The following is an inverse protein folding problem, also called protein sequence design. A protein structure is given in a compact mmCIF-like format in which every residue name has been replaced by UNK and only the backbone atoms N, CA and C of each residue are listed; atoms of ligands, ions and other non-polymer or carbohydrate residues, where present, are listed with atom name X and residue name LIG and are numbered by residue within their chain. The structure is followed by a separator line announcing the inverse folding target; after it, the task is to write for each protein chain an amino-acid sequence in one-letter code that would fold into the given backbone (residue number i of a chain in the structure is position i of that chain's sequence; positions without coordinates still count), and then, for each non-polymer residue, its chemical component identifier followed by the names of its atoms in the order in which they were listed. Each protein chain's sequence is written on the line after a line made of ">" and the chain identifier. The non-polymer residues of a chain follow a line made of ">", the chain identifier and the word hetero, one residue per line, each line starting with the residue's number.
data_IF_055582701090
#
_entry.id   IF_055582701090
#
_cell.length_a   1.000
_cell.length_b   1.000
_cell.length_c   1.000
_cell.angle_alpha   90.00
_cell.angle_beta   90.00
_cell.angle_gamma   90.00
#
_symmetry.space_group_name_H-M   'P 1'
#
loop_
_entity.id
_entity.type
_entity.pdbx_description
1 polymer ?
#
# COMPACT_ATOMS: atom_id res chain seq x y z
N UNK A 1 -6.72 4.21 -26.95
CA UNK A 1 -5.19 4.71 -27.01
C UNK A 1 -4.42 4.07 -26.09
N UNK A 2 -3.65 3.72 -25.96
CA UNK A 2 -2.99 2.71 -24.80
C UNK A 2 -2.54 3.67 -23.69
N UNK A 3 -3.21 3.57 -22.39
CA UNK A 3 -3.07 3.84 -20.85
C UNK A 3 -1.63 3.33 -20.53
N UNK A 4 -0.83 4.13 -19.75
CA UNK A 4 -0.07 3.64 -18.89
C UNK A 4 0.02 3.74 -17.28
N UNK A 5 0.12 3.03 -16.32
CA UNK A 5 -0.22 2.62 -15.06
C UNK A 5 1.11 2.44 -14.59
N UNK A 6 0.97 2.64 -13.14
CA UNK A 6 2.01 2.08 -11.88
C UNK A 6 1.66 1.02 -11.32
N UNK A 7 1.72 0.26 -11.47
CA UNK A 7 1.68 -0.82 -10.00
C UNK A 7 2.36 -1.26 -9.18
N UNK A 8 1.93 -0.89 -7.74
CA UNK A 8 2.58 -0.81 -6.17
C UNK A 8 2.17 -1.88 -5.59
N UNK A 9 3.74 -2.57 -4.91
CA UNK A 9 4.01 -3.06 -3.72
C UNK A 9 4.30 -2.48 -2.82
N UNK A 10 3.07 -2.43 -1.47
CA UNK A 10 3.93 -2.27 0.03
C UNK A 10 3.40 -3.44 1.13
N UNK A 11 4.36 -4.64 1.55
CA UNK A 11 3.45 -5.14 2.35
C UNK A 11 4.16 -4.73 3.86
N UNK A 12 4.34 -3.37 3.79
CA UNK A 12 5.23 -3.09 5.38
C UNK A 12 6.13 -4.03 5.77
N UNK A 13 6.21 -4.74 7.27
CA UNK A 13 7.36 -5.08 8.11
C UNK A 13 6.70 -6.55 7.53
N UNK A 14 7.62 -7.20 6.92
CA UNK A 14 7.72 -8.99 6.23
C UNK A 14 7.51 -9.47 7.43
N UNK A 15 5.73 -10.03 7.36
CA UNK A 15 5.65 -11.34 8.71
C UNK A 15 6.50 -12.65 8.22
N UNK A 16 7.00 -12.78 7.23
CA UNK A 16 7.20 -14.19 6.29
C UNK A 16 8.61 -13.69 5.39
N UNK A 17 9.79 -14.67 5.37
CA UNK A 17 10.46 -14.14 4.63
C UNK A 17 9.76 -14.33 2.70
N UNK A 18 8.95 -14.65 2.95
CA UNK A 18 7.88 -14.89 1.66
C UNK A 18 7.32 -13.73 1.07
N UNK A 19 7.55 -12.63 1.86
CA UNK A 19 7.21 -11.00 1.98
C UNK A 19 8.02 -10.26 0.94
N UNK A 20 9.29 -10.86 0.75
CA UNK A 20 10.24 -10.64 -0.04
C UNK A 20 10.25 -10.85 -1.52
N UNK A 21 9.63 -12.11 -1.68
CA UNK A 21 9.36 -12.79 -3.14
C UNK A 21 8.47 -11.61 -4.48
N UNK A 22 9.03 -11.49 -5.36
CA UNK A 22 8.44 -10.48 -6.42
C UNK A 22 6.96 -11.19 -6.21
N UNK A 23 6.16 -10.09 -6.36
CA UNK A 23 4.33 -10.23 -6.02
C UNK A 23 4.39 -10.72 -7.80
N UNK A 24 3.44 -12.01 -7.69
CA UNK A 24 3.41 -12.65 -9.22
C UNK A 24 2.15 -12.42 -9.41
N UNK A 25 1.18 -11.97 -8.77
CA UNK A 25 -0.16 -11.43 -9.06
C UNK A 25 -0.03 -10.05 -9.83
N UNK A 26 0.72 -8.70 -9.40
CA UNK A 26 1.16 -7.85 -9.93
C UNK A 26 2.19 -8.26 -11.52
N UNK A 27 2.74 -9.07 -11.78
CA UNK A 27 3.02 -9.62 -12.79
C UNK A 27 2.39 -10.08 -13.40
N UNK A 28 1.22 -11.00 -13.37
CA UNK A 28 -0.11 -11.25 -14.13
C UNK A 28 -0.83 -10.28 -14.43
N UNK A 29 -1.06 -9.16 -13.62
CA UNK A 29 -2.18 -8.20 -14.26
C UNK A 29 -1.05 -7.18 -14.79
N UNK A 30 0.41 -7.29 -14.91
CA UNK A 30 0.89 -6.69 -15.49
C UNK A 30 0.97 -7.41 -17.42
N UNK A 31 1.01 -8.24 -17.20
CA UNK A 31 0.94 -9.51 -18.30
C UNK A 31 -0.33 -8.89 -18.96
N UNK A 32 -1.62 -9.02 -18.75
CA UNK A 32 -2.56 -8.35 -19.13
C UNK A 32 -2.90 -7.06 -19.35
N UNK A 33 -2.43 -6.26 -18.77
CA UNK A 33 -1.90 -4.92 -19.32
C UNK A 33 -1.55 -4.71 -20.63
N UNK A 34 -0.67 -5.49 -21.06
CA UNK A 34 0.69 -5.61 -22.18
C UNK A 34 -0.13 -6.33 -23.34
N UNK A 35 -0.60 -7.55 -22.73
CA UNK A 35 -1.46 -8.18 -23.78
C UNK A 35 -2.94 -7.34 -24.22
N UNK A 36 -3.33 -6.58 -23.60
CA UNK A 36 -4.91 -5.53 -24.06
C UNK A 36 -4.13 -4.13 -24.66
N UNK A 37 -3.28 -4.11 -25.10
CA UNK A 37 -2.33 -2.80 -25.72
C UNK A 37 -2.20 -1.87 -24.03
N UNK A 38 -2.00 -1.91 -23.20
CA UNK A 38 -1.47 -1.28 -22.40
C UNK A 38 -0.18 -1.30 -21.88
N UNK A 39 0.29 -0.45 -21.49
CA UNK A 39 1.80 -0.25 -20.60
C UNK A 39 1.56 0.26 -19.33
N UNK A 40 2.42 -0.74 -18.13
CA UNK A 40 2.39 -0.45 -16.81
C UNK A 40 4.13 -0.45 -16.53
N UNK A 41 4.63 0.02 -15.35
CA UNK A 41 6.01 -0.06 -14.48
C UNK A 41 5.26 -0.92 -12.82
N UNK A 42 5.83 -1.70 -12.85
CA UNK A 42 5.66 -2.20 -11.35
C UNK A 42 6.46 -1.61 -10.63
N UNK A 43 6.29 -1.26 -9.40
CA UNK A 43 7.20 -0.34 -8.05
C UNK A 43 7.26 -1.53 -7.31
N UNK A 44 7.72 -2.23 -6.76
CA UNK A 44 8.06 -3.65 -5.95
C UNK A 44 8.59 -2.40 -4.32
N UNK A 45 7.97 -2.07 -3.33
CA UNK A 45 8.54 -2.11 -2.51
C UNK A 45 8.76 -3.21 -1.28
N UNK A 46 8.32 -4.03 -1.35
CA UNK A 46 8.82 -5.03 -0.36
C UNK A 46 9.77 -5.87 -0.67
N UNK A 47 10.77 -4.88 -0.60
CA UNK A 47 12.43 -5.11 -0.53
C UNK A 47 13.06 -5.11 1.09
N UNK A 48 14.46 -5.79 0.67
CA UNK A 48 15.20 -5.33 1.68
C UNK A 48 15.66 -3.99 2.45
N UNK A 49 16.30 -3.40 0.92
CA UNK A 49 16.21 -2.04 1.49
C UNK A 49 15.51 -1.08 1.79
N UNK A 50 13.84 -1.42 1.44
CA UNK A 50 12.79 -0.27 1.99
C UNK A 50 12.99 -0.62 3.55
N UNK A 51 12.95 -2.22 4.31
CA UNK A 51 12.81 -2.40 5.07
C UNK A 51 14.09 -1.68 5.93
N UNK A 52 15.72 -1.63 5.53
CA UNK A 52 16.37 -1.10 6.20
C UNK A 52 16.03 0.63 6.40
N UNK A 53 15.12 1.18 5.26
CA UNK A 53 14.75 2.50 5.59
C UNK A 53 13.85 2.51 6.47
N UNK A 54 12.66 1.80 6.67
CA UNK A 54 11.59 1.85 7.56
C UNK A 54 12.16 1.96 9.29
N UNK A 55 13.57 0.79 9.27
CA UNK A 55 13.78 0.54 11.30
C UNK A 55 15.38 0.93 10.43
N UNK A 56 15.79 2.73 11.28
CA UNK A 56 17.18 2.83 11.41
C UNK A 56 17.92 1.99 12.13
N UNK A 57 19.14 1.89 11.65
CA UNK A 57 20.21 0.81 12.71
C UNK A 57 20.26 1.94 14.30
N UNK A 58 19.99 3.13 13.89
CA UNK A 58 20.15 3.67 15.65
C UNK A 58 18.93 3.45 16.36
N UNK A 59 17.82 3.25 15.92
CA UNK A 59 16.65 2.94 16.76
C UNK A 59 16.77 1.26 17.11
N UNK A 60 17.67 0.92 16.31
CA UNK A 60 17.53 -1.03 16.37
C UNK A 60 18.67 -0.97 17.86
N UNK A 61 19.12 -0.66 17.39
CA UNK A 61 20.61 -0.32 18.82
C UNK A 61 19.99 0.00 20.00
N UNK A 62 18.71 1.14 20.31
CA UNK A 62 18.55 2.46 21.47
C UNK A 62 17.22 1.04 21.86
N UNK A 63 16.76 0.08 20.63
CA UNK A 63 15.31 -0.68 21.07
C UNK A 63 16.55 -1.93 21.75
N UNK A 64 17.57 -2.28 21.18
CA UNK A 64 18.23 -3.11 22.08
C UNK A 64 18.92 -3.35 23.34
N UNK A 65 19.24 -1.74 23.95
CA UNK A 65 19.30 -1.33 25.26
C UNK A 65 18.00 -1.33 25.81
N UNK A 66 17.59 -0.87 25.57
CA UNK A 66 15.58 -0.88 25.86
C UNK A 66 15.39 -2.47 26.60
N UNK A 67 15.77 -3.22 25.39
CA UNK A 67 14.87 -4.97 25.53
C UNK A 67 16.17 -5.55 26.90
N UNK A 68 17.11 -5.33 26.96
CA UNK A 68 18.15 -5.80 28.07
C UNK A 68 17.40 -4.99 29.18
N UNK A 69 17.72 -3.96 29.47
CA UNK A 69 16.41 -2.95 30.60
C UNK A 69 15.76 -3.70 31.00
N UNK A 70 15.01 -4.48 30.10
CA UNK A 70 13.25 -4.90 30.28
C UNK A 70 13.51 -5.81 31.11
N UNK A 71 14.78 -6.92 29.88
CA UNK A 71 15.10 -8.42 30.71
C UNK A 71 15.78 -7.88 32.35
N UNK A 72 16.22 -7.03 32.55
CA UNK A 72 16.93 -7.11 33.71
C UNK A 72 15.45 -6.53 35.22
N UNK A 73 14.92 -5.81 34.96
CA UNK A 73 13.34 -5.35 35.39
C UNK A 73 13.02 -6.67 35.43
N UNK A 74 12.65 -7.26 34.89
CA UNK A 74 11.75 -8.68 34.91
C UNK A 74 12.81 -9.71 35.58
N UNK A 75 14.05 -9.43 35.78
CA UNK A 75 14.28 -10.31 36.60
C UNK A 75 15.16 -9.85 37.83
N UNK A 76 15.15 -8.58 38.48
CA UNK A 76 14.96 -7.61 39.34
C UNK A 76 13.85 -8.24 40.17
N UNK A 77 12.45 -7.39 39.52
CA UNK A 77 11.30 -6.95 40.06
C UNK A 77 10.21 -7.78 39.60
N UNK A 78 10.29 -8.84 38.60
CA UNK A 78 8.75 -9.47 38.18
C UNK A 78 8.28 -8.43 37.30
N UNK A 79 8.36 -6.66 37.11
CA UNK A 79 7.52 -6.36 36.52
C UNK A 79 8.80 -5.43 35.71
N UNK A 80 8.16 -4.94 34.65
CA UNK A 80 8.69 -3.98 33.75
C UNK A 80 8.82 -2.35 34.69
N UNK A 81 9.88 -1.53 34.56
CA UNK A 81 10.28 -0.08 35.48
C UNK A 81 9.75 1.18 34.84
N UNK A 82 8.65 2.03 35.17
CA UNK A 82 8.75 2.86 34.60
C UNK A 82 9.60 3.67 33.61
N UNK A 83 11.02 3.58 34.26
CA UNK A 83 11.85 4.41 33.21
C UNK A 83 11.76 3.09 31.87
N UNK A 84 11.79 2.00 31.73
CA UNK A 84 12.12 1.40 30.76
C UNK A 84 11.03 1.51 30.16
N UNK A 85 9.23 1.36 30.39
CA UNK A 85 8.49 1.88 30.08
C UNK A 85 7.81 3.49 28.99
N UNK A 86 9.01 4.32 29.72
CA UNK A 86 8.79 5.35 29.25
C UNK A 86 10.06 5.36 28.06
N UNK A 87 10.75 4.93 27.79
CA UNK A 87 11.71 4.42 26.95
C UNK A 87 11.00 3.82 25.90
N UNK A 88 10.62 2.46 25.86
CA UNK A 88 9.88 1.95 25.28
C UNK A 88 9.13 2.80 24.30
N UNK A 89 7.93 3.22 24.96
CA UNK A 89 7.11 4.77 24.45
C UNK A 89 7.85 5.65 23.63
N UNK A 90 8.84 6.00 24.12
CA UNK A 90 10.10 7.27 23.50
C UNK A 90 10.38 6.27 21.79
N UNK A 91 11.18 5.27 22.01
CA UNK A 91 11.30 4.68 20.92
C UNK A 91 10.42 4.24 19.87
N UNK A 92 9.01 4.04 20.25
CA UNK A 92 8.12 3.70 19.37
C UNK A 92 7.89 4.95 18.60
N UNK A 93 7.45 6.53 19.24
CA UNK A 93 7.23 7.45 18.74
C UNK A 93 7.50 7.70 17.95
N UNK A 94 9.64 7.28 17.89
CA UNK A 94 10.71 7.86 17.17
C UNK A 94 10.38 7.24 15.72
N UNK A 95 10.05 5.83 15.92
CA UNK A 95 10.07 4.58 15.17
C UNK A 95 8.85 5.10 14.25
N UNK A 96 8.00 5.31 14.32
CA UNK A 96 6.49 5.88 13.84
C UNK A 96 6.55 6.98 13.02
N UNK A 97 7.10 8.06 13.83
CA UNK A 97 7.59 9.25 12.82
C UNK A 97 8.82 8.90 11.96
N UNK A 98 9.14 8.27 12.00
CA UNK A 98 10.39 7.96 10.53
C UNK A 98 9.75 7.04 9.54
N UNK A 99 8.84 6.60 10.01
CA UNK A 99 8.18 5.68 9.32
C UNK A 99 7.31 6.65 8.03
N UNK A 100 6.39 7.04 8.87
CA UNK A 100 5.41 8.53 8.20
C UNK A 100 6.70 9.47 7.04
N UNK A 101 7.75 9.17 7.36
CA UNK A 101 8.64 9.91 6.82
C UNK A 101 9.31 9.58 5.65
N UNK A 102 8.85 7.74 5.65
CA UNK A 102 9.43 7.28 4.59
C UNK A 102 8.28 7.09 3.38
N UNK A 103 7.29 7.21 4.16
CA UNK A 103 6.17 6.71 3.36
C UNK A 103 5.86 8.01 2.14
N UNK A 104 6.43 9.52 2.96
CA UNK A 104 6.48 10.25 1.99
C UNK A 104 7.45 10.21 0.95
N UNK A 105 8.82 9.78 1.37
CA UNK A 105 9.76 9.36 0.50
C UNK A 105 9.23 8.56 -0.60
N UNK A 106 8.85 7.91 -0.57
CA UNK A 106 8.45 6.60 -1.15
C UNK A 106 6.89 6.95 -1.98
N UNK A 107 6.31 8.13 -1.40
CA UNK A 107 5.45 8.87 -2.15
C UNK A 107 6.06 9.28 -3.54
N UNK A 108 6.83 10.62 -3.07
CA UNK A 108 7.97 11.38 -3.85
C UNK A 108 8.38 9.92 -5.15
N UNK A 109 9.11 9.63 -4.41
CA UNK A 109 10.06 8.02 -5.28
C UNK A 109 8.43 8.06 -6.83
N UNK A 110 7.39 7.33 -6.08
CA UNK A 110 6.36 7.30 -7.05
C UNK A 110 6.25 8.27 -8.14
N UNK A 111 5.82 9.55 -7.47
CA UNK A 111 5.68 10.50 -7.82
C UNK A 111 6.32 11.09 -9.66
N UNK A 112 8.28 10.74 -9.13
CA UNK A 112 8.94 11.06 -9.54
C UNK A 112 8.92 10.15 -11.18
N UNK A 113 8.59 9.20 -10.83
CA UNK A 113 7.85 7.63 -11.67
C UNK A 113 6.85 8.34 -12.62
N UNK A 114 5.43 8.38 -12.12
CA UNK A 114 4.26 9.33 -12.78
C UNK A 114 4.83 9.96 -13.58
N UNK A 115 5.59 11.06 -13.47
CA UNK A 115 5.66 11.84 -14.33
C UNK A 115 6.91 11.91 -15.47
N UNK A 116 7.55 10.88 -15.03
CA UNK A 116 8.49 9.96 -16.53
C UNK A 116 7.91 9.21 -17.11
N UNK A 117 6.67 8.03 -16.43
CA UNK A 117 5.83 7.72 -17.73
C UNK A 117 4.48 8.18 -18.38
N UNK A 118 4.48 9.54 -17.24
CA UNK A 118 3.13 10.14 -17.62
C UNK A 118 2.03 9.30 -17.63
N UNK A 119 1.79 8.29 -16.51
CA UNK A 119 1.23 7.39 -15.93
C UNK A 119 -0.27 8.32 -15.46
N UNK A 120 -1.62 7.63 -16.19
CA UNK A 120 -2.74 7.78 -16.73
C UNK A 120 -3.46 7.13 -15.24
N UNK A 121 -3.11 6.31 -14.21
CA UNK A 121 -3.18 5.74 -13.38
C UNK A 121 -2.49 4.99 -12.76
N UNK A 122 -2.57 4.70 -11.45
CA UNK A 122 -2.08 3.73 -10.32
C UNK A 122 -3.18 2.70 -9.74
N UNK A 123 -2.07 1.15 -9.34
CA UNK A 123 -2.79 0.21 -8.83
C UNK A 123 -2.17 -0.19 -7.71
N UNK A 124 -2.66 -0.15 -6.56
CA UNK A 124 -2.20 -0.57 -5.13
C UNK A 124 -2.48 -1.96 -4.95
N UNK A 125 -1.74 -2.61 -4.68
CA UNK A 125 -1.61 -3.96 -4.13
C UNK A 125 -1.59 -4.23 -2.51
N UNK A 126 -2.84 -3.88 -2.12
CA UNK A 126 -3.01 -3.30 -0.80
C UNK A 126 -3.12 -5.22 0.29
N UNK A 127 -1.85 -5.09 0.88
CA UNK A 127 -2.05 -6.47 2.58
C UNK A 127 -2.29 -5.85 3.13
N UNK A 128 -2.56 -6.56 4.63
CA UNK A 128 -3.40 -6.02 5.86
C UNK A 128 -2.15 -5.45 7.07
N UNK A 129 -2.32 -4.69 7.86
CA UNK A 129 -1.54 -4.24 8.82
C UNK A 129 -1.06 -3.04 8.40
N UNK A 130 0.30 -3.11 8.67
CA UNK A 130 1.28 -2.01 8.02
C UNK A 130 0.93 -1.65 6.57
N UNK A 131 0.92 -2.76 5.36
CA UNK A 131 0.67 -2.44 4.51
C UNK A 131 -0.32 -1.82 4.06
N UNK A 132 -1.11 -1.62 4.34
CA UNK A 132 -2.72 -1.29 4.37
C UNK A 132 -2.11 0.62 4.45
N UNK A 133 -1.64 0.74 5.97
CA UNK A 133 -1.92 1.66 6.49
C UNK A 133 -0.24 2.46 6.17
N UNK A 134 0.53 1.85 5.24
CA UNK A 134 1.52 2.56 4.15
C UNK A 134 1.32 2.80 3.34
N UNK A 135 0.29 2.09 2.31
CA UNK A 135 -0.03 2.25 0.84
C UNK A 135 -0.93 3.52 1.21
N UNK A 136 -1.99 3.42 2.21
CA UNK A 136 -2.93 4.38 2.51
C UNK A 136 -2.48 5.90 2.58
N UNK A 137 -1.10 6.19 3.29
CA UNK A 137 -0.61 7.23 3.31
C UNK A 137 0.07 7.57 2.22
N UNK A 138 0.94 6.56 1.62
CA UNK A 138 1.65 6.92 -0.17
C UNK A 138 0.63 7.20 -0.88
N UNK A 139 -0.71 6.67 -0.67
CA UNK A 139 -1.89 6.54 -2.26
C UNK A 139 -2.02 8.85 -1.78
N UNK A 140 -2.35 9.07 -0.23
CA UNK A 140 -2.93 9.94 -0.05
C UNK A 140 -1.76 11.30 -0.26
N UNK A 141 -0.34 11.19 -0.44
CA UNK A 141 0.13 12.05 -0.84
C UNK A 141 0.62 12.38 -1.92
N UNK A 142 0.24 11.15 -2.58
CA UNK A 142 0.06 11.11 -3.92
C UNK A 142 -0.88 12.08 -4.55
N UNK A 143 -2.13 11.53 -3.94
CA UNK A 143 -3.60 12.60 -4.20
C UNK A 143 -2.94 14.13 -4.06
N UNK A 144 -2.57 14.42 -2.93
CA UNK A 144 -2.10 15.80 -2.50
C UNK A 144 -1.63 16.58 -3.68
N UNK A 145 -0.99 16.01 -4.36
CA UNK A 145 -0.14 16.42 -5.31
C UNK A 145 -1.24 16.32 -6.91
N UNK A 146 -1.57 15.07 -7.06
CA UNK A 146 -2.37 14.78 -7.93
C UNK A 146 -3.95 14.42 -7.95
N UNK A 147 -4.47 15.53 -7.92
CA UNK A 147 -6.06 15.08 -7.45
C UNK A 147 -6.73 14.58 -8.71
N UNK A 148 -6.39 14.38 -9.81
CA UNK A 148 -6.90 14.27 -10.89
C UNK A 148 -6.77 12.89 -11.45
N UNK A 149 -5.59 11.74 -10.85
CA UNK A 149 -4.96 10.80 -10.81
C UNK A 149 -5.63 9.85 -10.54
N UNK A 150 -6.10 8.45 -11.17
CA UNK A 150 -6.70 7.38 -11.09
C UNK A 150 -6.05 6.70 -9.72
N UNK A 151 -6.56 6.09 -8.81
CA UNK A 151 -5.91 5.72 -8.23
C UNK A 151 -7.33 4.26 -7.69
N UNK A 152 -6.72 3.23 -8.09
CA UNK A 152 -7.17 1.88 -7.67
C UNK A 152 -6.45 1.32 -6.64
N UNK A 153 -7.23 0.33 -6.00
CA UNK A 153 -7.04 -0.38 -4.79
C UNK A 153 -7.29 -2.34 -5.22
N UNK A 154 -6.68 -2.91 -4.54
CA UNK A 154 -7.14 -4.51 -4.72
C UNK A 154 -6.22 -5.25 -4.18
N UNK A 155 -6.35 -6.81 -3.83
CA UNK A 155 -5.86 -7.74 -2.86
C UNK A 155 -6.11 -8.36 -1.74
N UNK A 156 -6.09 -8.55 -0.78
CA UNK A 156 -6.14 -9.53 0.35
C UNK A 156 -6.99 -8.91 1.10
N UNK A 157 -6.51 -7.36 1.45
CA UNK A 157 -7.40 -6.09 2.45
C UNK A 157 -8.31 -5.98 1.98
N UNK A 158 -8.79 -5.61 0.40
CA UNK A 158 -10.05 -5.35 0.05
C UNK A 158 -10.95 -6.64 0.08
N UNK A 159 -10.43 -8.41 -0.17
CA UNK A 159 -11.13 -8.97 -0.04
C UNK A 159 -11.83 -9.06 1.34
N UNK A 160 -10.87 -9.16 2.42
CA UNK A 160 -11.13 -9.34 4.09
C UNK A 160 -12.51 -8.40 4.10
N UNK A 161 -11.91 -6.78 3.98
CA UNK A 161 -12.69 -5.43 4.32
C UNK A 161 -13.72 -5.38 3.73
N UNK A 162 -13.82 -4.91 2.26
CA UNK A 162 -14.56 -4.60 1.22
C UNK A 162 -15.12 -3.15 1.21
N UNK A 163 -16.00 -3.22 1.52
CA UNK A 163 -16.82 -1.70 1.28
C UNK A 163 -16.42 -0.75 2.59
N UNK A 164 -15.80 -1.56 3.86
CA UNK A 164 -15.25 -1.02 5.13
C UNK A 164 -13.70 -0.17 4.60
N UNK A 165 -12.87 -0.45 3.67
CA UNK A 165 -12.46 0.03 3.03
C UNK A 165 -12.30 1.40 2.51
N UNK A 166 -13.55 1.66 2.19
CA UNK A 166 -14.19 3.22 0.97
C UNK A 166 -14.92 3.68 2.42
N UNK A 167 -15.22 3.38 3.55
CA UNK A 167 -15.87 3.85 4.58
C UNK A 167 -14.22 4.64 5.37
N UNK A 168 -13.53 3.69 5.38
CA UNK A 168 -12.16 4.13 5.95
C UNK A 168 -11.13 5.52 5.43
N UNK A 169 -11.23 5.44 4.01
CA UNK A 169 -10.58 6.27 3.56
C UNK A 169 -11.14 6.47 2.39
N UNK A 170 -10.76 7.67 1.52
CA UNK A 170 -11.26 7.80 0.15
C UNK A 170 -10.53 8.09 -0.88
N UNK A 171 -9.47 7.45 -0.29
CA UNK A 171 -7.94 8.04 -1.50
C UNK A 171 -8.14 7.12 -2.59
N UNK A 172 -8.66 5.97 -2.82
CA UNK A 172 -9.03 5.34 -3.84
C UNK A 172 -10.51 5.50 -4.80
N UNK A 173 -10.40 5.45 -5.83
CA UNK A 173 -11.34 5.68 -6.96
C UNK A 173 -12.52 4.82 -6.83
N UNK A 174 -12.13 3.46 -6.99
CA UNK A 174 -12.58 1.86 -6.79
C UNK A 174 -11.49 1.01 -5.88
N UNK A 175 -11.94 0.18 -5.83
CA UNK A 175 -11.50 -0.83 -5.42
C UNK A 175 -11.28 -2.75 -6.45
N UNK A 176 -10.85 -3.28 -6.69
CA UNK A 176 -11.18 -4.46 -6.79
C UNK A 176 -11.17 -5.51 -5.41
N UNK A 177 -12.04 -6.39 -5.60
CA UNK A 177 -12.19 -7.79 -5.02
C UNK A 177 -12.22 -8.84 -5.43
N UNK A 178 -11.71 -10.02 -5.28
CA UNK A 178 -11.57 -11.58 -5.60
C UNK A 178 -10.30 -11.11 -7.17
N UNK A 179 -10.88 -11.70 -7.86
CA UNK A 179 -9.61 -11.85 -9.49
C UNK A 179 -9.82 -10.46 -10.02
N UNK A 180 -8.63 -10.31 -10.25
CA UNK A 180 -8.25 -8.96 -10.62
C UNK A 180 -7.90 -8.97 -12.41
N UNK A 181 -7.67 -10.44 -12.73
CA UNK A 181 -7.33 -10.40 -14.08
C UNK A 181 -8.11 -9.81 -15.31
N UNK A 182 -9.25 -9.92 -15.38
CA UNK A 182 -10.39 -9.10 -16.13
C UNK A 182 -10.40 -7.63 -15.59
N UNK A 183 -10.65 -7.49 -14.88
CA UNK A 183 -10.97 -6.25 -13.83
C UNK A 183 -9.85 -5.54 -14.26
N UNK A 184 -8.44 -5.40 -14.12
CA UNK A 184 -7.15 -4.06 -14.33
C UNK A 184 -7.69 -4.20 -15.89
N UNK A 185 -7.83 -4.75 -17.28
CA UNK A 185 -7.66 -4.24 -18.43
C UNK A 185 -9.18 -3.37 -18.02
N UNK A 186 -10.19 -3.91 -17.61
CA UNK A 186 -11.35 -2.64 -17.78
C UNK A 186 -10.99 -1.50 -16.74
N UNK A 187 -10.65 -1.52 -16.44
CA UNK A 187 -10.14 -0.33 -15.37
C UNK A 187 -9.11 0.72 -16.14
N UNK A 188 -8.39 -0.13 -16.87
CA UNK A 188 -7.85 0.67 -17.75
C UNK A 188 -8.72 1.40 -19.13
N UNK A 189 -9.92 0.43 -19.68
CA UNK A 189 -10.74 1.21 -20.14
C UNK A 189 -11.26 2.31 -19.91
N UNK A 190 -11.94 1.83 -18.32
CA UNK A 190 -12.31 3.01 -17.54
C UNK A 190 -11.95 4.25 -17.81
N UNK A 191 -10.59 4.40 -17.43
CA UNK A 191 -9.64 5.27 -17.70
C UNK A 191 -9.57 6.17 -18.37
N UNK A 192 -9.69 5.20 -20.19
CA UNK A 192 -9.81 6.05 -21.50
C UNK A 192 -11.28 6.60 -21.95
N UNK A 193 -11.98 5.97 -20.88
CA UNK A 193 -13.54 6.97 -20.78
C UNK A 193 -14.21 5.75 -21.78
N UNK A 194 -13.56 4.55 -22.17
CA UNK A 194 -14.61 3.86 -22.90
C UNK A 194 -15.89 3.20 -22.47
N UNK A 195 -15.31 2.89 -20.87
CA UNK A 195 -16.22 2.36 -19.98
C UNK A 195 -16.79 2.64 -18.37
N UNK A 196 -17.24 2.60 -18.13
CA UNK A 196 -18.02 3.17 -16.86
C UNK A 196 -17.86 1.92 -15.50
N UNK A 197 -17.50 2.65 -13.86
CA UNK A 197 -17.16 1.64 -12.97
C UNK A 197 -18.18 0.42 -13.04
N UNK A 198 -19.31 0.53 -13.17
CA UNK A 198 -20.91 -0.16 -13.23
C UNK A 198 -20.66 -1.34 -14.03
N UNK A 199 -19.51 -1.03 -14.80
CA UNK A 199 -19.47 -2.13 -15.89
C UNK A 199 -18.21 -2.75 -15.96
N UNK A 200 -17.61 -2.56 -14.84
CA UNK A 200 -16.41 -3.87 -14.28
C UNK A 200 -16.56 -4.47 -13.40
N UNK A 201 -16.72 -5.92 -13.85
CA UNK A 201 -17.01 -6.51 -12.08
C UNK A 201 -15.63 -6.22 -11.33
N UNK A 202 -16.46 -7.48 -10.11
CA UNK A 202 -15.58 -7.31 -8.97
C UNK A 202 -14.78 -5.99 -8.59
N UNK A 203 -15.96 -5.13 -8.30
CA UNK A 203 -15.56 -3.82 -8.29
C UNK A 203 -16.43 -3.30 -6.57
N UNK A 204 -15.71 -2.27 -6.80
CA UNK A 204 -16.47 -1.52 -5.24
C UNK A 204 -16.07 -0.06 -5.50
N UNK A 205 -17.20 0.70 -5.49
CA UNK A 205 -16.80 2.39 -5.47
C UNK A 205 -17.67 3.20 -4.81
N UNK A 206 -17.55 4.00 -4.91
CA UNK A 206 -18.40 5.30 -4.05
C UNK A 206 -19.15 6.26 -5.32
N UNK A 207 -20.41 6.73 -5.67
CA UNK A 207 -20.73 7.20 -6.55
C UNK A 207 -21.79 8.03 -5.42
N UNK A 208 -22.28 9.34 -5.84
CA UNK A 208 -22.93 10.50 -5.12
C UNK A 208 -23.02 9.89 -3.56
N UNK A 209 -21.75 9.69 -2.76
CA UNK A 209 -21.98 9.01 -1.45
C UNK A 209 -22.06 7.72 -0.68
N UNK A 210 -22.96 7.18 -2.05
CA UNK A 210 -23.03 5.65 -1.72
C UNK A 210 -22.10 4.68 -1.92
N UNK A 211 -21.62 3.65 -1.40
CA UNK A 211 -20.83 2.87 -2.22
C UNK A 211 -21.94 1.69 -2.87
N UNK A 212 -21.36 1.43 -4.39
CA UNK A 212 -21.51 0.55 -5.00
C UNK A 212 -20.53 -0.61 -5.30
N UNK A 213 -21.36 -1.50 -5.08
CA UNK A 213 -20.42 -3.08 -5.93
C UNK A 213 -21.22 -3.62 -6.74
N UNK A 214 -20.41 -4.26 -7.61
CA UNK A 214 -20.59 -4.65 -9.38
C UNK A 214 -20.86 -6.23 -8.84
N UNK A 215 -21.55 -7.15 -9.92
CA UNK A 215 -21.59 -8.66 -10.02
C UNK A 215 -20.08 -9.38 -9.71
N UNK A 216 -19.58 -10.55 -9.05
CA UNK A 216 -18.53 -11.48 -8.84
C UNK A 216 -18.88 -12.08 -10.52
N UNK A 217 -17.52 -11.90 -10.54
CA UNK A 217 -17.22 -13.41 -11.82
C UNK A 217 -16.16 -14.27 -11.51
#
# INVERSE_FOLDING_TARGET
>A
MSTRSILVNFNGYPSTINSLVPDNGLANLAGILFETGHETLILDYSTLGTIERMVPQKLQAALADAYEAFLDDMRAAGKMSEKTSNLLIELDRKLERHKEGEFIRIAEEIIDKIKEVKADFIGFKLWTGDGFYGSEKIARHIRGKYAGLKIFGGGPHVDWFKEHVLNYTDVFDALAYGEGEETISYLAEYVEGKRRLSEVPNLLYKQNGEINSTDLK
#
